data_IF_074443467193
#
_entry.id   IF_074443467193
#
_cell.length_a   1.000
_cell.length_b   1.000
_cell.length_c   1.000
_cell.angle_alpha   90.00
_cell.angle_beta   90.00
_cell.angle_gamma   90.00
#
_symmetry.space_group_name_H-M   'P 1'
#
loop_
_entity.id
_entity.type
_entity.pdbx_description
1 polymer ?
#
# COMPACT_ATOMS: atom_id res chain seq x y z
N UNK A 1 -5.69 -24.22 -16.22
CA UNK A 1 -4.06 -24.29 -16.06
C UNK A 1 -3.19 -25.23 -16.09
N UNK A 2 -1.64 -24.94 -16.56
CA UNK A 2 -0.53 -26.00 -16.44
C UNK A 2 -0.23 -25.60 -15.41
N UNK A 3 -0.65 -26.37 -13.70
CA UNK A 3 0.45 -26.49 -12.81
C UNK A 3 -0.10 -25.16 -11.75
N UNK A 4 0.29 -25.71 -10.15
CA UNK A 4 0.76 -24.83 -9.00
C UNK A 4 0.50 -23.16 -9.72
N UNK A 5 1.87 -22.98 -10.61
CA UNK A 5 2.59 -21.57 -10.05
C UNK A 5 1.26 -21.12 -11.22
N UNK A 6 0.49 -21.59 -12.27
CA UNK A 6 -0.13 -20.72 -13.10
C UNK A 6 -1.17 -20.56 -12.01
N UNK A 7 -1.65 -21.10 -11.28
CA UNK A 7 -2.84 -20.87 -10.48
C UNK A 7 -2.59 -19.85 -9.62
N UNK A 8 -1.80 -20.27 -8.88
CA UNK A 8 -0.63 -18.65 -7.93
C UNK A 8 -0.82 -17.60 -8.78
N UNK A 9 -0.23 -17.81 -9.88
CA UNK A 9 -0.18 -16.20 -10.72
C UNK A 9 -1.59 -15.76 -11.33
N UNK A 10 -2.40 -16.89 -11.49
CA UNK A 10 -4.03 -16.17 -12.01
C UNK A 10 -4.65 -15.56 -10.46
N UNK A 11 -4.75 -16.22 -9.05
CA UNK A 11 -4.71 -15.81 -8.01
C UNK A 11 -4.21 -14.13 -7.81
N UNK A 12 -2.79 -14.23 -8.12
CA UNK A 12 -2.12 -12.53 -7.99
C UNK A 12 -2.67 -11.59 -9.31
N UNK A 13 -3.18 -11.72 -10.07
CA UNK A 13 -3.71 -11.15 -11.34
C UNK A 13 -4.98 -10.78 -10.73
N UNK A 14 -5.98 -11.62 -9.82
CA UNK A 14 -7.43 -11.19 -9.67
C UNK A 14 -7.07 -10.11 -8.66
N UNK A 15 -6.01 -10.81 -7.65
CA UNK A 15 -5.75 -10.01 -6.34
C UNK A 15 -5.47 -8.77 -6.59
N UNK A 16 -4.02 -8.22 -7.90
CA UNK A 16 -3.78 -6.94 -8.01
C UNK A 16 -4.92 -6.15 -8.99
N UNK A 17 -5.98 -6.64 -9.50
CA UNK A 17 -6.96 -6.15 -10.11
C UNK A 17 -7.95 -5.39 -9.29
N UNK A 18 -8.64 -6.39 -8.43
CA UNK A 18 -9.56 -5.70 -7.29
C UNK A 18 -8.57 -4.65 -6.12
N UNK A 19 -7.49 -4.79 -5.86
CA UNK A 19 -6.47 -4.37 -5.69
C UNK A 19 -6.09 -2.68 -6.06
N UNK A 20 -5.86 -2.64 -7.08
CA UNK A 20 -5.86 -1.32 -7.96
C UNK A 20 -7.23 -0.87 -8.21
N UNK A 21 -8.23 -1.38 -7.89
CA UNK A 21 -9.66 -0.68 -7.97
C UNK A 21 -10.00 -0.23 -6.66
N UNK A 22 -9.49 -0.74 -5.47
CA UNK A 22 -9.89 -0.27 -4.23
C UNK A 22 -8.37 0.99 -4.00
N UNK A 23 -7.70 0.90 -4.33
CA UNK A 23 -6.72 1.89 -4.38
C UNK A 23 -7.18 3.23 -4.87
N UNK A 24 -7.38 3.00 -6.01
CA UNK A 24 -8.10 4.25 -6.90
C UNK A 24 -8.95 5.15 -6.30
N UNK A 25 -10.10 4.39 -6.02
CA UNK A 25 -10.86 4.62 -4.79
C UNK A 25 -10.73 5.54 -3.71
N UNK A 26 -9.96 4.82 -3.15
CA UNK A 26 -9.61 5.49 -1.84
C UNK A 26 -8.75 6.85 -1.96
N UNK A 27 -8.09 6.54 -3.29
CA UNK A 27 -7.23 7.91 -3.09
C UNK A 27 -8.43 8.96 -3.92
N UNK A 28 -8.71 8.83 -4.48
CA UNK A 28 -10.14 9.73 -5.10
C UNK A 28 -11.07 10.45 -4.29
N UNK A 29 -11.48 9.29 -3.08
CA UNK A 29 -12.20 9.74 -2.02
C UNK A 29 -11.59 10.91 -0.81
N UNK A 30 -10.32 10.59 -0.82
CA UNK A 30 -9.44 11.55 0.15
C UNK A 30 -9.63 13.04 -0.60
N UNK A 31 -9.41 13.51 -2.06
CA UNK A 31 -9.38 14.43 -2.64
C UNK A 31 -10.65 15.54 -2.90
N UNK A 32 -10.19 16.93 -2.67
CA UNK A 32 -8.30 17.16 -2.41
C UNK A 32 -7.69 17.13 -2.07
N UNK A 33 -7.51 16.59 -1.00
CA UNK A 33 -6.73 16.91 0.08
C UNK A 33 -5.63 15.08 -0.08
N UNK A 34 -3.97 16.11 -0.39
CA UNK A 34 -3.24 15.12 -0.34
C UNK A 34 -3.19 14.55 0.59
N UNK A 35 -3.17 14.79 1.76
CA UNK A 35 -2.84 14.05 3.19
C UNK A 35 -4.04 12.77 3.36
N UNK A 36 -5.25 13.38 2.99
CA UNK A 36 -6.50 12.37 3.47
C UNK A 36 -6.17 11.49 1.98
N UNK A 37 -5.92 11.68 1.48
CA UNK A 37 -5.78 10.60 -0.01
C UNK A 37 -4.85 9.62 0.35
N UNK A 38 -3.84 10.22 0.70
CA UNK A 38 -2.60 9.12 1.48
C UNK A 38 -3.71 8.04 2.50
N UNK A 39 -3.68 8.97 3.72
CA UNK A 39 -4.51 7.88 4.72
C UNK A 39 -5.74 6.96 4.55
N UNK A 40 -5.72 7.61 3.02
CA UNK A 40 -7.59 6.47 2.89
C UNK A 40 -6.52 5.35 2.19
N UNK A 41 -5.85 5.46 1.30
CA UNK A 41 -4.86 4.26 0.36
C UNK A 41 -4.42 3.78 1.79
N UNK A 42 -4.02 3.88 2.60
CA UNK A 42 -3.85 2.94 3.75
C UNK A 42 -4.31 2.22 4.19
N UNK A 43 -5.32 2.60 4.70
CA UNK A 43 -6.57 1.77 5.25
C UNK A 43 -6.73 1.11 4.33
N UNK A 44 -7.04 1.12 3.19
CA UNK A 44 -7.63 0.88 1.86
C UNK A 44 -6.42 -0.57 2.07
N UNK A 45 -5.43 -0.21 2.14
CA UNK A 45 -4.63 -1.53 1.88
C UNK A 45 -4.94 -2.69 3.24
N UNK A 46 -4.92 -2.42 4.39
CA UNK A 46 -5.24 -3.25 5.56
C UNK A 46 -6.32 -3.66 5.20
N UNK A 47 -7.91 -2.66 4.56
CA UNK A 47 -9.10 -3.96 4.24
C UNK A 47 -8.65 -4.64 3.38
N UNK A 48 -7.78 -4.40 2.33
CA UNK A 48 -7.83 -5.68 1.08
C UNK A 48 -7.11 -6.23 1.59
N UNK A 49 -6.40 -6.38 2.78
CA UNK A 49 -5.51 -7.75 3.09
C UNK A 49 -6.68 -8.36 3.75
N UNK A 50 -7.26 -7.98 4.80
CA UNK A 50 -7.88 -8.27 5.32
C UNK A 50 -9.26 -9.42 4.57
N UNK A 51 -9.71 -8.67 3.58
CA UNK A 51 -11.02 -9.20 3.14
C UNK A 51 -10.51 -10.00 1.72
N UNK A 52 -9.46 -10.21 1.22
CA UNK A 52 -8.80 -11.10 0.62
C UNK A 52 -7.48 -11.70 1.01
N UNK A 53 -7.62 -12.52 1.91
CA UNK A 53 -6.04 -12.52 2.44
C UNK A 53 -5.40 -14.09 1.75
N UNK A 54 -6.25 -15.11 0.65
CA UNK A 54 -5.23 -15.44 0.06
C UNK A 54 -4.89 -14.83 -1.16
N UNK A 55 -5.37 -13.72 -1.91
CA UNK A 55 -4.83 -13.35 -2.97
C UNK A 55 -3.42 -12.44 -2.85
N UNK A 56 -3.91 -11.47 -1.08
CA UNK A 56 -2.99 -11.14 -0.87
C UNK A 56 -1.63 -11.87 -0.50
N UNK A 57 -1.66 -12.92 -0.27
CA UNK A 57 -0.69 -13.71 -0.32
C UNK A 57 0.24 -14.44 -1.40
N UNK A 58 -0.99 -14.62 -2.75
CA UNK A 58 -0.58 -15.05 -3.74
C UNK A 58 0.29 -13.86 -4.52
N UNK A 59 -0.25 -12.51 -3.97
CA UNK A 59 0.11 -11.10 -4.73
C UNK A 59 1.47 -10.88 -4.31
N UNK A 60 1.96 -11.00 -2.65
CA UNK A 60 3.15 -10.20 -2.08
C UNK A 60 4.07 -11.54 -1.19
N UNK A 61 3.58 -12.91 -1.25
CA UNK A 61 4.44 -13.84 -0.47
C UNK A 61 4.64 -14.86 -1.44
N UNK A 62 3.70 -15.26 -2.17
CA UNK A 62 4.22 -16.54 -3.01
C UNK A 62 5.70 -16.63 -3.39
N UNK A 63 6.08 -15.09 -3.64
CA UNK A 63 7.50 -15.28 -4.74
C UNK A 63 6.82 -15.50 -6.37
N UNK A 64 5.75 -15.42 -6.85
CA UNK A 64 5.79 -15.36 -7.67
C UNK A 64 6.33 -13.68 -8.67
N UNK A 65 6.60 -13.27 -9.66
CA UNK A 65 7.16 -12.28 -9.93
C UNK A 65 6.40 -11.67 -10.31
N UNK A 66 5.74 -10.13 -10.58
CA UNK A 66 5.13 -9.29 -11.08
C UNK A 66 5.41 -9.23 -12.89
N UNK A 67 6.74 -9.54 -13.02
CA UNK A 67 6.99 -9.27 -14.48
C UNK A 67 6.52 -10.77 -15.69
N UNK A 68 6.22 -11.50 -15.02
CA UNK A 68 5.71 -13.36 -15.55
C UNK A 68 4.95 -12.59 -16.36
N UNK A 69 3.94 -11.97 -16.83
CA UNK A 69 3.01 -11.99 -17.63
C UNK A 69 2.86 -10.22 -18.35
N UNK A 70 2.85 -9.35 -18.99
CA UNK A 70 2.37 -7.92 -19.26
C UNK A 70 1.54 -7.59 -18.50
N UNK A 71 0.27 -8.34 -18.34
CA UNK A 71 -0.59 -8.32 -17.79
C UNK A 71 -0.69 -7.71 -15.97
N UNK A 72 -0.18 -9.05 -15.28
CA UNK A 72 0.51 -8.84 -14.57
C UNK A 72 0.79 -7.55 -13.97
N UNK A 73 2.29 -6.99 -15.25
CA UNK A 73 2.87 -6.30 -14.52
C UNK A 73 2.21 -4.88 -14.34
N UNK A 74 1.36 -4.85 -15.19
CA UNK A 74 0.62 -3.56 -15.37
C UNK A 74 -0.29 -3.35 -14.57
N UNK A 75 -0.77 -4.40 -13.95
CA UNK A 75 -2.13 -4.26 -13.02
C UNK A 75 -0.94 -4.70 -11.22
N UNK A 76 -0.24 -4.92 -11.51
CA UNK A 76 1.19 -4.43 -9.81
C UNK A 76 1.35 -2.88 -10.17
N UNK A 77 1.65 -2.40 -11.20
CA UNK A 77 2.19 -1.23 -11.27
C UNK A 77 1.10 -0.21 -11.51
N UNK A 78 -0.08 -0.25 -11.67
CA UNK A 78 -1.21 0.40 -11.35
C UNK A 78 -1.74 0.65 -10.11
N UNK A 79 -1.74 -0.13 -9.59
CA UNK A 79 -1.64 -1.15 -7.93
C UNK A 79 -0.86 0.12 -7.07
N UNK A 80 0.29 -0.30 -7.01
CA UNK A 80 1.26 0.07 -6.19
C UNK A 80 1.97 1.74 -6.42
N UNK A 81 1.34 2.22 -8.08
CA UNK A 81 1.81 3.63 -8.13
C UNK A 81 0.38 4.80 -7.76
N UNK A 82 -0.45 4.19 -7.54
CA UNK A 82 -1.16 5.00 -6.56
C UNK A 82 -0.37 5.87 -5.09
N UNK A 83 0.15 4.73 -4.74
CA UNK A 83 0.93 5.25 -3.44
C UNK A 83 2.29 6.26 -3.98
N UNK A 84 2.89 5.73 -5.33
CA UNK A 84 3.99 7.07 -5.56
C UNK A 84 3.01 8.25 -6.34
N UNK A 85 2.26 8.25 -6.92
CA UNK A 85 1.64 9.38 -6.92
C UNK A 85 0.63 10.37 -5.52
N UNK A 86 0.65 9.62 -4.88
CA UNK A 86 0.18 10.47 -3.35
C UNK A 86 1.62 10.72 -2.61
N UNK A 87 2.65 10.27 -2.80
CA UNK A 87 3.55 10.98 -2.84
C UNK A 87 4.43 12.17 -3.08
N UNK A 88 4.19 12.33 -4.49
CA UNK A 88 4.12 13.49 -5.48
C UNK A 88 3.45 14.62 -4.97
N UNK A 89 2.23 14.33 -4.89
CA UNK A 89 0.98 14.92 -4.32
C UNK A 89 1.70 15.51 -3.19
N UNK A 90 2.20 15.09 -2.17
CA UNK A 90 2.44 15.75 -0.68
C UNK A 90 3.54 16.47 -0.56
N UNK A 91 4.63 15.74 -1.27
CA UNK A 91 6.09 16.33 -2.23
C UNK A 91 5.65 17.76 -2.76
N UNK A 92 4.63 18.81 -3.37
CA UNK A 92 4.52 19.25 -4.29
C UNK A 92 4.65 21.39 -3.18
N UNK A 93 4.51 21.21 -2.34
CA UNK A 93 4.76 22.34 -1.40
C UNK A 93 6.67 22.43 -1.48
N UNK A 94 7.07 21.15 -1.48
CA UNK A 94 8.57 21.08 -1.19
C UNK A 94 9.11 21.80 -2.26
N UNK A 95 10.47 22.43 -2.06
CA UNK A 95 11.31 23.11 -3.46
C UNK A 95 11.90 21.33 -4.27
N UNK A 96 11.85 21.79 -5.39
CA UNK A 96 12.06 20.61 -6.55
C UNK A 96 13.03 19.64 -5.99
N UNK A 97 14.39 20.50 -5.59
CA UNK A 97 15.74 20.15 -5.21
C UNK A 97 16.41 19.46 -3.99
N UNK A 98 14.47 19.71 -2.92
CA UNK A 98 14.62 18.84 -1.84
C UNK A 98 13.49 18.05 -1.10
N UNK A 99 12.64 17.78 -1.94
CA UNK A 99 11.84 16.49 -2.49
C UNK A 99 12.67 15.37 -2.03
N UNK A 100 12.13 14.33 -1.05
CA UNK A 100 12.44 13.24 -1.49
C UNK A 100 12.19 12.07 -2.17
N UNK A 101 12.80 11.02 -2.85
CA UNK A 101 12.30 10.46 -4.44
C UNK A 101 10.99 9.88 -3.87
N UNK A 102 9.84 10.18 -4.80
CA UNK A 102 8.89 9.36 -4.15
C UNK A 102 9.02 7.94 -4.30
N UNK A 103 9.15 7.34 -5.19
CA UNK A 103 10.18 5.54 -5.41
C UNK A 103 10.14 4.94 -3.95
N UNK A 104 11.44 6.03 -3.23
CA UNK A 104 11.37 5.81 -2.09
C UNK A 104 10.89 6.18 -1.00
N UNK A 105 9.82 6.92 -0.75
CA UNK A 105 8.48 6.88 0.08
C UNK A 105 7.65 6.12 -0.32
N UNK A 106 7.08 5.51 -1.16
CA UNK A 106 6.31 4.84 -1.36
C UNK A 106 6.62 3.42 -1.14
N UNK A 107 7.80 3.11 -1.19
CA UNK A 107 8.86 1.90 -1.24
C UNK A 107 8.47 1.48 0.51
N UNK A 108 8.58 2.87 1.21
CA UNK A 108 9.20 2.53 2.81
C UNK A 108 7.57 2.32 2.82
N UNK A 109 6.44 3.12 2.90
CA UNK A 109 4.99 3.27 2.91
C UNK A 109 4.40 1.54 2.60
N UNK A 110 4.81 0.99 1.29
CA UNK A 110 4.15 -0.55 1.53
C UNK A 110 5.00 -1.17 2.42
N UNK A 111 6.22 -1.29 2.49
CA UNK A 111 6.96 -1.98 3.67
C UNK A 111 5.96 -1.85 5.00
N UNK A 112 6.01 -0.40 5.55
CA UNK A 112 5.50 -0.35 6.87
C UNK A 112 3.77 -1.11 6.09
N UNK A 113 2.88 -0.96 5.32
CA UNK A 113 1.36 -1.60 5.33
C UNK A 113 1.55 -2.86 5.14
N UNK A 114 2.80 -3.52 4.64
CA UNK A 114 2.86 -5.06 4.63
C UNK A 114 3.40 -5.61 6.19
N UNK A 115 4.48 -4.76 6.16
CA UNK A 115 4.57 -5.20 7.72
C UNK A 115 3.64 -5.15 9.28
N UNK A 116 2.79 -4.21 8.81
CA UNK A 116 1.61 -4.34 9.55
C UNK A 116 0.72 -5.25 9.92
N UNK A 117 0.71 -5.93 8.32
CA UNK A 117 0.00 -6.69 7.67
C UNK A 117 0.56 -8.16 8.15
N UNK A 118 1.50 -8.59 8.11
CA UNK A 118 2.22 -9.58 9.13
C UNK A 118 2.08 -9.80 10.14
N UNK A 119 2.49 -8.92 10.64
CA UNK A 119 3.04 -8.77 12.22
C UNK A 119 1.57 -9.05 13.07
N UNK A 120 0.99 -7.74 12.54
CA UNK A 120 -0.14 -7.40 13.54
C UNK A 120 -2.06 -7.56 12.98
N UNK A 121 -2.02 -7.76 11.69
CA UNK A 121 -3.74 -8.25 11.03
C UNK A 121 -3.75 -9.17 10.89
N UNK A 122 -2.60 -10.24 10.79
CA UNK A 122 -3.25 -11.75 10.82
C UNK A 122 -3.32 -12.57 12.27
N UNK A 123 -3.92 -12.88 12.30
CA UNK A 123 -4.15 -14.12 13.37
C UNK A 123 -5.61 -13.51 14.14
N UNK A 124 -5.09 -13.75 15.48
CA UNK A 124 -6.71 -13.25 16.73
C UNK A 124 -6.33 -11.93 16.71
N UNK A 125 -7.24 -11.28 16.76
CA UNK A 125 -7.02 -9.88 17.15
C UNK A 125 -6.43 -9.59 18.51
N UNK A 126 -5.56 -8.61 18.62
CA UNK A 126 -5.04 -8.25 20.33
C UNK A 126 -3.81 -9.38 20.41
N UNK A 127 -3.17 -10.33 19.84
CA UNK A 127 -2.46 -10.94 20.64
C UNK A 127 -1.07 -10.46 20.14
N UNK A 128 -0.49 -10.01 19.47
CA UNK A 128 0.12 -9.18 19.28
C UNK A 128 1.01 -7.64 19.63
N UNK A 129 -0.44 -7.23 19.96
CA UNK A 129 0.00 -5.65 20.30
C UNK A 129 -1.82 -5.40 20.79
N UNK A 130 -1.47 -3.97 22.14
CA UNK A 130 -2.83 -3.90 22.15
C UNK A 130 -3.70 -2.55 21.09
N UNK A 131 -2.76 -2.36 20.40
CA UNK A 131 -3.29 -1.31 19.31
C UNK A 131 -3.77 -1.99 18.25
N UNK A 132 -4.97 -1.53 17.74
CA UNK A 132 -5.43 -1.86 16.11
C UNK A 132 -4.62 -1.93 14.91
N UNK A 133 -4.25 -2.65 13.94
CA UNK A 133 -3.40 -2.28 13.09
C UNK A 133 -3.81 -0.72 12.45
N UNK A 134 -4.94 -0.49 12.06
CA UNK A 134 -4.97 0.58 11.34
C UNK A 134 -4.19 1.52 12.52
N UNK A 135 -4.62 1.73 13.67
CA UNK A 135 -3.56 2.35 14.62
C UNK A 135 -2.08 2.42 14.36
N UNK A 136 -1.32 1.20 14.11
CA UNK A 136 -0.05 1.30 13.84
C UNK A 136 0.22 1.74 12.99
N UNK A 137 -0.61 1.57 11.69
CA UNK A 137 -0.21 2.14 10.60
C UNK A 137 -0.19 3.98 10.56
N UNK A 138 -0.94 4.08 10.84
CA UNK A 138 -1.56 5.77 10.93
C UNK A 138 -0.36 5.93 12.24
N UNK A 139 0.08 6.10 12.74
CA UNK A 139 0.94 6.87 13.71
C UNK A 139 2.05 6.99 13.06
N UNK A 140 2.73 5.45 12.32
CA UNK A 140 4.00 4.98 12.07
C UNK A 140 3.92 5.77 10.53
N UNK A 141 3.15 5.90 9.81
CA UNK A 141 3.10 6.85 8.73
C UNK A 141 2.92 8.51 8.98
N UNK A 142 2.54 8.43 9.92
CA UNK A 142 2.12 10.06 10.58
C UNK A 142 4.11 10.39 11.53
N UNK A 143 4.71 9.81 11.88
CA UNK A 143 6.06 10.14 12.06
C UNK A 143 7.24 10.25 10.99
N UNK A 144 6.75 9.11 9.88
CA UNK A 144 7.61 8.93 8.75
C UNK A 144 7.37 10.15 8.19
N UNK A 145 6.22 10.95 7.92
CA UNK A 145 6.07 12.15 7.28
C UNK A 145 6.43 13.33 7.83
N UNK A 146 6.16 13.22 8.83
CA UNK A 146 6.18 14.73 9.45
C UNK A 146 8.36 14.48 9.66
N UNK A 147 9.00 13.49 9.85
CA UNK A 147 10.20 13.41 9.73
C UNK A 147 10.61 13.96 8.74
N UNK A 148 10.17 13.35 7.26
CA UNK A 148 10.68 14.36 5.83
C UNK A 148 10.14 15.62 5.63
N UNK A 149 9.43 16.06 6.50
CA UNK A 149 8.71 17.16 6.58
C UNK A 149 7.70 17.62 4.73
N UNK A 150 6.72 16.39 5.22
CA UNK A 150 6.21 16.25 4.20
C UNK A 150 4.56 16.38 4.70
N UNK A 151 4.31 16.66 6.27
CA UNK A 151 3.47 17.09 6.75
C UNK A 151 3.46 18.06 7.91
N UNK A 152 2.82 18.91 8.46
CA UNK A 152 3.41 19.69 9.76
C UNK A 152 3.72 18.69 10.89
N UNK A 153 4.02 19.63 11.72
CA UNK A 153 4.44 18.48 13.14
C UNK A 153 3.63 18.08 13.74
N UNK A 154 2.73 19.33 13.77
CA UNK A 154 1.18 19.01 14.46
C UNK A 154 0.10 18.72 13.84
N UNK A 155 0.79 18.16 12.44
CA UNK A 155 -0.69 17.78 11.72
C UNK A 155 -0.69 16.28 12.48
#
# INVERSE_FOLDING_TARGET
FEGRVDLIAEAARQGYEVFADLMDYAYKKGQPSALASFESTGRAYLAFARKYPGHYVAMFESGISVNRTPELAMLSGRALGVLERAAIELSAHIPPDRRPPAQMVSAHIWAMCHGVVELFARGSPGTKSPFPPEDLLESGIGVYLRGLGLVPPDA
#
